data_IF_121304472129
#
_entry.id   IF_121304472129
#
_cell.length_a   1.000
_cell.length_b   1.000
_cell.length_c   1.000
_cell.angle_alpha   90.00
_cell.angle_beta   90.00
_cell.angle_gamma   90.00
#
_symmetry.space_group_name_H-M   'P 1'
#
loop_
_entity.id
_entity.type
_entity.pdbx_description
1 polymer ?
#
# COMPACT_ATOMS: atom_id res chain seq x y z
N UNK A 1 11.95 -13.56 0.12
CA UNK A 1 11.54 -12.61 -0.37
C UNK A 1 11.80 -11.25 -0.04
N UNK A 2 10.68 -10.25 -0.18
CA UNK A 2 11.51 -8.49 -0.11
C UNK A 2 11.30 -8.58 1.22
N UNK A 3 12.32 -7.79 1.65
CA UNK A 3 12.43 -7.28 2.94
C UNK A 3 12.08 -5.58 2.95
N UNK A 4 12.24 -4.72 4.47
CA UNK A 4 12.30 -3.56 4.35
C UNK A 4 13.52 -2.94 3.52
N UNK A 5 13.97 -3.49 3.58
CA UNK A 5 16.05 -2.70 3.33
C UNK A 5 15.42 -2.31 1.87
N UNK A 6 14.98 -3.38 0.88
CA UNK A 6 14.86 -3.46 -0.44
C UNK A 6 13.66 -2.45 -0.63
N UNK A 7 13.05 -2.34 0.14
CA UNK A 7 11.63 -1.19 -0.38
C UNK A 7 12.23 0.19 0.40
N UNK A 8 13.08 -0.22 1.19
CA UNK A 8 13.87 1.53 1.54
C UNK A 8 14.88 2.11 0.57
N UNK A 9 15.59 0.57 -0.05
CA UNK A 9 16.26 1.18 -1.26
C UNK A 9 15.69 2.05 -2.68
N UNK A 10 14.48 1.06 -2.42
CA UNK A 10 13.91 1.34 -4.03
C UNK A 10 13.32 3.22 -3.85
N UNK A 11 12.89 3.35 -1.89
CA UNK A 11 12.10 4.43 -2.18
C UNK A 11 13.50 5.55 -2.35
N UNK A 12 14.49 5.45 -1.63
CA UNK A 12 15.48 6.26 -1.47
C UNK A 12 16.55 6.45 -3.21
N UNK A 13 15.85 5.61 -3.77
CA UNK A 13 16.42 5.82 -5.41
C UNK A 13 15.91 6.74 -6.47
N UNK A 14 14.18 6.69 -5.61
CA UNK A 14 13.44 7.51 -6.13
C UNK A 14 12.84 6.54 -7.22
N UNK A 15 12.93 5.06 -6.98
CA UNK A 15 12.33 4.07 -8.08
C UNK A 15 10.98 4.10 -7.58
N UNK A 16 9.93 4.06 -7.69
CA UNK A 16 9.02 4.34 -7.21
C UNK A 16 7.46 4.83 -8.56
N UNK A 17 6.76 4.15 -8.59
CA UNK A 17 6.24 4.64 -9.38
C UNK A 17 4.59 4.55 -8.89
N UNK A 18 3.83 5.57 -8.99
CA UNK A 18 2.77 5.38 -8.24
C UNK A 18 1.22 5.68 -8.96
N UNK A 19 0.48 4.71 -8.61
CA UNK A 19 -0.91 4.28 -10.03
C UNK A 19 -1.80 5.57 -9.88
N UNK A 20 -2.11 5.30 -10.75
CA UNK A 20 -3.56 6.47 -10.95
C UNK A 20 -4.45 6.85 -10.03
N UNK A 21 -5.25 5.82 -9.38
CA UNK A 21 -5.47 5.05 -8.21
C UNK A 21 -4.79 5.89 -6.79
N UNK A 22 -4.11 5.68 -6.87
CA UNK A 22 -3.07 6.04 -5.77
C UNK A 22 -2.93 7.30 -5.43
N UNK A 23 -2.74 7.78 -6.70
CA UNK A 23 -2.49 9.63 -7.10
C UNK A 23 -4.12 10.20 -6.38
N UNK A 24 -4.41 9.90 -6.95
CA UNK A 24 -6.21 10.19 -6.82
C UNK A 24 -6.33 10.05 -5.26
N UNK A 25 -6.42 9.08 -4.70
CA UNK A 25 -6.72 8.82 -3.43
C UNK A 25 -5.53 9.65 -1.99
N UNK A 26 -4.38 9.99 -2.56
CA UNK A 26 -3.18 11.25 -2.30
C UNK A 26 -3.73 12.33 -2.59
N UNK A 27 -4.47 12.68 -3.61
CA UNK A 27 -4.81 14.07 -3.73
C UNK A 27 -6.13 14.29 -2.74
N UNK A 28 -6.79 13.22 -2.79
CA UNK A 28 -8.12 13.69 -1.82
C UNK A 28 -8.00 13.41 -0.41
N UNK A 29 -6.86 13.28 0.30
CA UNK A 29 -6.49 12.85 1.57
C UNK A 29 -5.10 14.15 1.43
N UNK A 30 -4.69 14.91 0.77
CA UNK A 30 -3.79 15.97 1.05
C UNK A 30 -2.87 15.02 1.42
N UNK A 31 -2.05 13.73 0.56
CA UNK A 31 -0.66 13.38 0.64
C UNK A 31 0.42 13.54 -0.24
N UNK A 32 1.12 13.94 0.46
CA UNK A 32 2.62 14.52 -0.75
C UNK A 32 3.27 13.20 -1.13
N UNK A 33 4.00 13.18 -1.95
CA UNK A 33 4.62 12.42 -2.22
C UNK A 33 5.42 12.09 -1.23
N UNK A 34 6.39 13.20 -0.65
CA UNK A 34 7.21 13.34 0.30
C UNK A 34 6.74 12.79 1.75
N UNK A 35 5.48 12.96 2.00
CA UNK A 35 5.02 12.32 3.06
C UNK A 35 4.44 10.90 3.19
N UNK A 36 4.38 10.13 1.80
CA UNK A 36 3.78 8.84 1.36
C UNK A 36 5.52 8.01 1.61
N UNK A 37 6.20 8.76 0.76
CA UNK A 37 7.72 8.05 1.02
C UNK A 37 7.81 8.10 2.77
N UNK A 38 8.07 8.79 3.24
CA UNK A 38 8.58 9.02 4.93
C UNK A 38 7.19 7.80 5.59
N UNK A 39 6.13 7.43 5.22
CA UNK A 39 5.27 6.85 6.01
C UNK A 39 6.06 5.37 5.46
N UNK A 40 6.26 5.13 4.14
CA UNK A 40 7.08 4.07 3.83
C UNK A 40 8.16 3.39 4.33
N UNK A 41 9.06 4.47 4.69
CA UNK A 41 10.43 3.83 5.28
C UNK A 41 10.24 3.69 6.02
N UNK A 42 9.17 4.52 7.23
CA UNK A 42 9.14 3.74 9.02
C UNK A 42 8.21 2.71 8.85
N UNK A 43 7.51 2.37 7.59
CA UNK A 43 6.07 1.71 8.13
C UNK A 43 6.55 0.24 8.54
N UNK A 44 5.67 -0.43 8.59
CA UNK A 44 5.68 -1.97 8.90
C UNK A 44 4.98 -2.64 8.02
N UNK A 45 5.43 -4.09 8.00
CA UNK A 45 5.07 -5.08 6.90
C UNK A 45 4.03 -5.67 7.70
N UNK A 46 2.56 -5.60 7.76
CA UNK A 46 1.34 -6.50 8.14
C UNK A 46 1.08 -7.46 7.06
N UNK A 47 1.44 -7.65 5.88
CA UNK A 47 1.01 -8.83 5.02
C UNK A 47 1.97 -9.26 3.67
N UNK A 48 1.81 -10.25 3.15
CA UNK A 48 2.92 -10.00 2.15
C UNK A 48 2.40 -11.06 1.41
N UNK A 49 2.16 -11.18 0.06
CA UNK A 49 1.64 -11.77 -1.12
C UNK A 49 2.31 -11.97 -2.24
N UNK A 50 3.29 -12.79 -1.79
CA UNK A 50 4.25 -13.25 -2.79
C UNK A 50 4.00 -13.71 -4.30
N UNK A 51 3.00 -14.36 -4.24
CA UNK A 51 2.51 -15.05 -5.58
C UNK A 51 1.63 -13.93 -6.32
N UNK A 52 1.68 -12.83 -5.91
CA UNK A 52 0.88 -11.86 -7.05
C UNK A 52 1.52 -11.55 -7.99
N UNK A 53 0.78 -11.24 -8.85
CA UNK A 53 1.10 -10.69 -10.03
C UNK A 53 0.90 -9.45 -10.69
N UNK A 54 2.03 -8.56 -11.43
CA UNK A 54 3.04 -8.57 -12.05
C UNK A 54 4.06 -8.99 -11.14
N UNK A 55 3.97 -8.47 -9.87
CA UNK A 55 4.94 -8.26 -9.35
C UNK A 55 4.39 -8.50 -8.01
N UNK A 56 5.29 -9.29 -6.88
CA UNK A 56 4.33 -9.97 -5.37
C UNK A 56 4.15 -8.27 -4.83
N UNK A 57 3.28 -8.48 -3.75
CA UNK A 57 2.96 -7.39 -3.44
C UNK A 57 2.68 -7.28 -1.84
N UNK A 58 2.61 -6.32 -0.97
CA UNK A 58 2.90 -6.23 0.40
C UNK A 58 1.72 -5.35 0.85
N UNK A 59 0.98 -5.81 2.25
CA UNK A 59 0.33 -4.28 2.81
C UNK A 59 1.31 -4.02 4.16
N UNK A 60 1.19 -2.72 3.94
CA UNK A 60 2.17 -2.02 4.81
C UNK A 60 1.29 -0.93 5.79
N UNK A 61 1.77 -0.71 6.94
CA UNK A 61 1.03 0.46 7.99
C UNK A 61 2.08 1.45 7.77
N UNK A 62 1.65 2.49 7.61
CA UNK A 62 2.28 3.57 8.15
C UNK A 62 1.59 4.73 8.48
N UNK A 63 2.15 5.95 9.18
CA UNK A 63 1.53 6.83 9.50
C UNK A 63 2.06 8.29 8.50
N UNK A 64 0.87 9.17 8.41
CA UNK A 64 0.90 10.62 8.24
C UNK A 64 0.47 11.41 8.77
N UNK A 65 0.79 12.36 9.46
CA UNK A 65 0.16 13.01 10.04
C UNK A 65 -0.39 12.75 10.96
N UNK A 66 0.00 12.05 11.55
CA UNK A 66 -0.60 10.85 12.85
C UNK A 66 -2.00 10.15 13.18
N UNK A 67 -2.18 9.73 11.52
CA UNK A 67 -3.11 8.83 11.02
C UNK A 67 -2.78 7.66 10.56
N UNK A 68 -3.47 6.89 11.00
CA UNK A 68 -2.45 5.68 10.12
C UNK A 68 -3.08 5.35 8.41
N UNK A 69 -2.58 4.75 7.84
CA UNK A 69 -2.66 4.49 6.71
C UNK A 69 -2.06 3.13 5.72
N UNK A 70 -2.94 2.40 5.36
CA UNK A 70 -2.90 1.22 4.55
C UNK A 70 -2.29 1.64 3.43
N UNK A 71 -0.94 1.20 2.67
CA UNK A 71 -0.30 1.31 1.97
C UNK A 71 -0.06 -0.01 1.32
N UNK A 72 -0.38 -0.25 -0.27
CA UNK A 72 -0.32 -1.45 -0.62
C UNK A 72 0.50 -1.32 -1.77
N UNK A 73 2.28 -2.25 -1.62
CA UNK A 73 2.69 -1.86 -2.60
C UNK A 73 3.24 -3.11 -3.78
N UNK A 74 3.29 -3.06 -5.08
CA UNK A 74 3.98 -3.70 -5.48
C UNK A 74 5.73 -3.76 -5.22
N UNK A 75 6.45 -5.18 -5.30
CA UNK A 75 7.54 -5.10 -5.30
C UNK A 75 8.26 -5.43 -6.40
N UNK A 76 8.73 -5.27 -7.35
CA UNK A 76 9.12 -5.20 -8.38
C UNK A 76 10.92 -4.93 -8.33
N UNK A 77 11.23 -5.78 -9.40
CA UNK A 77 12.73 -6.01 -9.58
C UNK A 77 13.51 -4.81 -9.58
N UNK A 78 12.91 -3.52 -10.05
CA UNK A 78 13.95 -2.44 -10.43
C UNK A 78 13.05 -0.85 -9.74
N UNK A 79 11.74 -1.53 -8.88
CA UNK A 79 10.94 -0.47 -8.66
C UNK A 79 9.75 -0.73 -8.15
N UNK A 80 9.57 -0.15 -7.61
CA UNK A 80 8.29 -0.17 -5.70
C UNK A 80 7.07 0.93 -6.76
N UNK A 81 6.08 -0.16 -6.90
CA UNK A 81 4.70 0.36 -7.31
C UNK A 81 3.93 0.90 -6.65
N UNK A 82 3.42 1.58 -6.02
CA UNK A 82 2.05 2.03 -4.85
C UNK A 82 0.57 2.17 -5.67
N UNK A 83 0.23 0.64 -5.23
CA UNK A 83 -0.96 0.63 -6.08
C UNK A 83 -2.28 1.21 -5.33
N UNK A 84 -2.19 1.44 -3.99
CA UNK A 84 -3.43 2.12 -3.49
C UNK A 84 -2.22 2.95 -1.88
N UNK A 85 -3.36 3.99 -1.58
CA UNK A 85 -3.12 4.47 0.27
C UNK A 85 -4.37 4.36 0.22
N UNK A 86 -4.66 4.07 1.56
CA UNK A 86 -6.02 4.67 2.08
C UNK A 86 -6.18 4.12 3.48
N UNK A 87 -6.80 4.56 4.06
CA UNK A 87 -6.95 5.17 5.89
C UNK A 87 -7.73 3.77 6.61
N UNK A 88 -7.40 2.91 7.67
CA UNK A 88 -8.09 2.19 7.51
C UNK A 88 -9.72 2.10 8.22
N UNK A 89 -10.16 2.88 8.49
CA UNK A 89 -11.62 3.53 8.57
C UNK A 89 -12.40 4.25 7.41
N UNK A 90 -11.79 3.39 6.11
CA UNK A 90 -12.48 3.99 4.86
C UNK A 90 -13.18 2.98 4.74
N UNK A 91 -13.91 3.55 3.60
CA UNK A 91 -15.25 2.57 3.62
C UNK A 91 -15.09 0.34 2.86
N UNK A 92 -13.40 1.04 2.44
CA UNK A 92 -13.08 -0.13 2.38
C UNK A 92 -13.10 -1.75 3.22
N UNK A 93 -13.51 -0.96 4.52
CA UNK A 93 -13.72 -2.01 5.66
C UNK A 93 -14.84 -2.19 5.69
N UNK A 94 -16.04 -1.89 5.21
CA UNK A 94 -17.44 -2.57 5.44
C UNK A 94 -17.26 -3.62 4.87
N UNK A 95 -16.57 -4.18 4.13
CA UNK A 95 -16.81 -5.77 3.58
C UNK A 95 -16.15 -6.78 4.89
N UNK A 96 -15.37 -5.72 5.45
CA UNK A 96 -14.68 -6.68 5.93
C UNK A 96 -15.71 -7.58 7.38
N UNK A 97 -16.25 -5.99 7.61
CA UNK A 97 -17.17 -6.48 8.66
C UNK A 97 -17.57 -7.51 8.80
N UNK A 98 -17.87 -7.94 7.77
CA UNK A 98 -18.88 -9.46 7.63
C UNK A 98 -17.98 -9.89 8.10
N UNK A 99 -16.84 -10.06 7.95
CA UNK A 99 -16.30 -11.39 8.22
C UNK A 99 -15.35 -10.83 9.40
N UNK A 100 -15.62 -9.93 10.24
CA UNK A 100 -14.93 -9.89 10.88
C UNK A 100 -13.83 -9.60 11.49
N UNK A 101 -13.08 -9.07 11.19
CA UNK A 101 -11.75 -8.37 11.20
C UNK A 101 -10.89 -8.79 10.22
N UNK A 102 -10.48 -8.81 10.17
CA UNK A 102 -9.67 -8.89 9.52
C UNK A 102 -9.13 -8.28 8.28
N UNK A 103 -9.53 -8.15 7.59
CA UNK A 103 -9.32 -7.72 7.14
C UNK A 103 -8.96 -7.82 5.74
N UNK A 104 -8.15 -8.22 6.54
CA UNK A 104 -6.79 -8.65 5.79
C UNK A 104 -6.71 -9.05 4.79
N UNK A 105 -6.65 -10.04 4.54
CA UNK A 105 -6.33 -10.41 2.75
C UNK A 105 -7.31 -10.92 1.98
N UNK A 106 -8.87 -11.20 2.86
CA UNK A 106 -9.80 -11.04 2.02
C UNK A 106 -9.88 -9.63 1.45
N UNK A 107 -9.87 -8.64 2.08
CA UNK A 107 -10.20 -6.95 1.75
C UNK A 107 -9.04 -6.64 0.69
N UNK A 108 -7.85 -6.73 0.94
CA UNK A 108 -7.22 -6.67 0.03
C UNK A 108 -7.48 -7.48 -1.30
N UNK A 109 -7.21 -8.17 -1.42
CA UNK A 109 -8.09 -8.73 -2.85
C UNK A 109 -8.77 -8.08 -3.40
N UNK A 110 -10.16 -7.82 -2.87
CA UNK A 110 -11.41 -7.33 -3.12
C UNK A 110 -10.98 -6.14 -3.52
N UNK A 111 -9.93 -5.25 -2.96
CA UNK A 111 -9.63 -3.88 -3.19
C UNK A 111 -8.25 -4.49 -4.57
N UNK A 112 -7.57 -5.03 -4.59
CA UNK A 112 -6.82 -4.82 -6.09
C UNK A 112 -7.34 -5.51 -6.92
N UNK A 113 -8.34 -6.41 -6.91
CA UNK A 113 -9.14 -6.47 -7.84
C UNK A 113 -9.87 -5.02 -8.66
N UNK A 114 -10.49 -4.70 -7.88
CA UNK A 114 -11.24 -3.65 -8.15
C UNK A 114 -9.98 -2.45 -9.01
N UNK A 115 -8.83 -2.30 -8.49
CA UNK A 115 -7.83 -1.28 -9.31
C UNK A 115 -7.28 -2.58 -10.48
N UNK A 116 -7.69 -3.25 -10.86
CA UNK A 116 -7.04 -4.18 -11.88
C UNK A 116 -7.01 -3.67 -13.07
N UNK A 117 -7.52 -2.29 -13.29
CA UNK A 117 -8.04 -2.49 -14.46
C UNK A 117 -6.90 -1.60 -15.41
#
# INVERSE_FOLDING_TARGET
>A
GHNREDIIGLVSRDSVIISHHARVRMFERNISTDDLFSAIKVGEIIESYPDDEPCPSLLMLGYIRDHAYHVVLGICDDHLRVITAYMPDDEYWIDTEQGGKTNDSRAMHVLKGTLHE
#
